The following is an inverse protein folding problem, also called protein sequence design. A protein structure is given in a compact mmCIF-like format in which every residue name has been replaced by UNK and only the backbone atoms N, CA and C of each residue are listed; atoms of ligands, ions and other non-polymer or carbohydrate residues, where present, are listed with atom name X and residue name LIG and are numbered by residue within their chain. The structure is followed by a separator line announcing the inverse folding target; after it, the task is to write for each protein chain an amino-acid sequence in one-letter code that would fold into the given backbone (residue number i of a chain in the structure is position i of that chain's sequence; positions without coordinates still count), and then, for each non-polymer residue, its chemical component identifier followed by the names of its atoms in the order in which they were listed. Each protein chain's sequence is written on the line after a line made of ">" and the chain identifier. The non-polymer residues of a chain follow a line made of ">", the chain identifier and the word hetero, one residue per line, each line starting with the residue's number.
data_IF_942825086770
#
_entry.id   IF_942825086770
#
_cell.length_a   1.000
_cell.length_b   1.000
_cell.length_c   1.000
_cell.angle_alpha   90.00
_cell.angle_beta   90.00
_cell.angle_gamma   90.00
#
_symmetry.space_group_name_H-M   'P 1'
#
loop_
_entity.id
_entity.type
_entity.pdbx_description
1 polymer ?
#
# COMPACT_ATOMS: atom_id res chain seq x y z
N UNK A 1 -24.52 -20.29 19.25
CA UNK A 1 -23.68 -19.46 19.60
C UNK A 1 -22.50 -19.87 20.24
N UNK A 2 -21.93 -19.36 18.99
CA UNK A 2 -20.04 -20.12 19.32
C UNK A 2 -18.99 -18.54 19.22
N UNK A 3 -18.67 -18.34 19.89
CA UNK A 3 -17.84 -16.79 19.91
C UNK A 3 -16.54 -17.39 18.99
N UNK A 4 -16.67 -16.73 18.17
CA UNK A 4 -14.95 -16.38 17.14
C UNK A 4 -14.11 -15.63 17.68
N UNK A 5 -13.43 -16.68 18.49
CA UNK A 5 -11.77 -15.87 18.56
C UNK A 5 -11.27 -15.64 17.71
N UNK A 6 -11.80 -13.86 17.11
CA UNK A 6 -11.00 -13.26 16.20
C UNK A 6 -9.29 -12.78 17.03
N UNK A 7 -8.80 -13.21 15.81
CA UNK A 7 -7.05 -12.43 15.89
C UNK A 7 -7.20 -11.55 17.08
N UNK A 8 -6.20 -11.16 17.68
CA UNK A 8 -6.45 -9.63 18.48
C UNK A 8 -6.02 -8.55 17.50
N UNK A 9 -7.65 -7.67 17.46
CA UNK A 9 -7.67 -7.29 16.96
C UNK A 9 -6.64 -5.87 16.84
N UNK A 10 -5.37 -6.03 16.62
CA UNK A 10 -4.24 -4.46 16.77
C UNK A 10 -5.70 -3.21 16.31
N UNK A 11 -5.77 -2.40 17.94
CA UNK A 11 -6.35 -1.11 17.93
C UNK A 11 -5.62 -0.26 17.69
N UNK A 12 -5.74 0.78 16.79
CA UNK A 12 -5.08 2.08 16.15
C UNK A 12 -3.87 2.59 17.25
N UNK A 13 -3.81 2.05 18.84
CA UNK A 13 -2.78 2.23 19.39
C UNK A 13 -1.61 1.77 18.65
N UNK A 14 -1.61 0.66 18.04
CA UNK A 14 -0.88 -0.68 17.23
C UNK A 14 0.00 0.08 16.17
N UNK A 15 -0.67 1.04 15.61
CA UNK A 15 0.27 1.39 13.94
C UNK A 15 1.33 2.07 14.30
N UNK A 16 1.14 2.75 15.20
CA UNK A 16 2.44 3.87 15.81
C UNK A 16 3.82 3.17 16.70
N UNK A 17 3.27 1.92 17.30
CA UNK A 17 4.21 1.64 17.92
C UNK A 17 4.93 0.79 17.30
N UNK A 18 4.28 -0.23 16.26
CA UNK A 18 4.77 -1.24 14.91
C UNK A 18 5.81 -0.04 14.34
N UNK A 19 5.26 1.31 13.92
CA UNK A 19 6.18 1.71 13.07
C UNK A 19 7.48 2.35 14.09
N UNK A 20 6.85 2.71 15.42
CA UNK A 20 8.44 3.10 16.24
C UNK A 20 9.23 1.46 16.45
N UNK A 21 8.98 0.55 16.50
CA UNK A 21 9.94 -1.02 16.33
C UNK A 21 10.09 -1.16 15.35
N UNK A 22 9.84 -0.43 14.10
CA UNK A 22 10.44 -1.03 13.27
C UNK A 22 11.56 0.02 12.78
N UNK A 23 11.38 0.95 12.96
CA UNK A 23 12.90 2.07 13.06
C UNK A 23 13.48 1.68 14.16
N UNK A 24 13.33 1.48 15.12
CA UNK A 24 14.35 0.62 15.67
C UNK A 24 14.99 -0.42 15.64
N UNK A 25 14.59 -1.10 14.86
CA UNK A 25 15.61 -2.69 14.39
C UNK A 25 15.87 -1.80 13.16
N UNK A 26 15.57 -0.42 12.27
CA UNK A 26 16.63 -0.61 11.43
C UNK A 26 17.61 0.29 12.20
N UNK A 27 17.88 0.75 12.97
CA UNK A 27 18.66 1.41 13.95
C UNK A 27 20.04 0.26 14.18
N UNK A 28 19.08 -0.56 14.65
CA UNK A 28 20.00 -2.15 15.32
C UNK A 28 20.78 -2.63 14.14
N UNK A 29 19.61 -2.60 12.85
CA UNK A 29 20.24 -3.25 11.49
C UNK A 29 21.63 -2.82 11.25
N UNK A 30 21.48 -1.13 11.02
CA UNK A 30 22.66 -0.29 11.03
C UNK A 30 23.86 -0.23 11.91
N UNK A 31 23.71 -0.77 13.14
CA UNK A 31 24.62 -0.83 13.51
C UNK A 31 25.38 -2.00 13.75
N UNK A 32 24.57 -3.10 13.21
CA UNK A 32 24.94 -4.29 13.23
C UNK A 32 26.03 -4.55 12.15
N UNK A 33 25.93 -3.90 11.06
CA UNK A 33 26.33 -3.97 9.75
C UNK A 33 27.63 -3.22 9.88
N UNK A 34 27.46 -1.99 10.42
CA UNK A 34 28.54 -1.16 10.80
C UNK A 34 29.83 -2.27 11.07
N UNK A 35 29.73 -2.47 12.54
CA UNK A 35 30.14 -3.70 13.17
C UNK A 35 30.35 -5.18 12.18
N UNK A 36 30.10 -5.60 11.40
CA UNK A 36 30.26 -6.14 10.61
C UNK A 36 31.39 -6.22 9.66
N UNK A 37 31.46 -4.83 8.87
CA UNK A 37 32.11 -4.36 7.74
C UNK A 37 33.66 -3.97 8.67
N UNK A 38 33.92 -3.47 9.73
CA UNK A 38 34.72 -3.15 10.37
C UNK A 38 35.28 -4.15 10.69
N UNK A 39 34.55 -5.53 11.60
CA UNK A 39 35.33 -7.07 11.51
C UNK A 39 35.89 -7.72 10.43
N UNK A 40 35.07 -7.48 9.05
CA UNK A 40 35.42 -8.18 7.84
C UNK A 40 37.12 -7.27 7.57
N UNK A 41 37.35 -6.01 7.99
CA UNK A 41 38.65 -5.19 7.59
C UNK A 41 39.45 -6.18 8.62
N UNK A 42 39.32 -5.99 9.84
CA UNK A 42 40.26 -6.85 10.79
C UNK A 42 40.82 -8.03 10.46
N UNK A 43 39.66 -8.81 9.73
CA UNK A 43 39.79 -10.66 9.96
C UNK A 43 40.80 -10.21 8.48
N UNK A 44 40.87 -9.58 7.38
CA UNK A 44 41.46 -9.15 5.91
C UNK A 44 42.70 -9.11 6.55
N UNK A 45 43.35 -8.03 7.47
CA UNK A 45 44.36 -7.60 8.20
C UNK A 45 45.23 -8.69 8.98
N UNK A 46 44.07 -9.67 9.25
CA UNK A 46 44.62 -10.63 10.44
C UNK A 46 45.27 -12.00 9.66
N UNK A 47 44.46 -11.70 8.63
CA UNK A 47 44.84 -12.77 7.41
C UNK A 47 46.23 -12.51 6.71
N UNK A 48 46.70 -11.31 6.06
CA UNK A 48 47.24 -11.30 5.83
C UNK A 48 48.97 -10.37 6.75
N UNK A 49 48.75 -11.05 8.13
CA UNK A 49 49.50 -11.13 9.09
C UNK A 49 49.76 -12.32 9.31
N UNK A 50 48.68 -13.36 9.34
CA UNK A 50 49.08 -14.42 9.00
C UNK A 50 49.63 -15.43 8.20
N UNK A 51 49.52 -14.73 7.49
CA UNK A 51 50.62 -15.65 6.28
C UNK A 51 51.64 -14.58 6.15
N UNK A 52 51.81 -13.51 6.18
CA UNK A 52 53.21 -12.89 5.77
C UNK A 52 54.43 -13.83 7.33
N UNK A 53 53.84 -13.95 8.19
CA UNK A 53 54.51 -14.64 9.57
C UNK A 53 54.71 -16.21 9.19
N UNK A 54 53.91 -16.76 8.43
CA UNK A 54 53.87 -18.53 8.01
C UNK A 54 55.18 -18.62 7.24
N UNK A 55 54.90 -17.14 5.91
CA UNK A 55 56.30 -17.18 5.29
C UNK A 55 57.85 -17.34 5.66
N UNK A 56 57.47 -16.06 6.89
CA UNK A 56 58.97 -15.47 7.27
C UNK A 56 59.20 -16.24 8.62
N UNK A 57 58.38 -16.99 9.47
CA UNK A 57 59.02 -17.49 10.85
C UNK A 57 58.01 -18.72 11.03
N UNK A 58 57.27 -19.36 10.49
CA UNK A 58 56.28 -20.59 10.65
C UNK A 58 56.18 -21.06 12.21
N UNK A 59 56.81 -21.31 13.34
CA UNK A 59 56.86 -21.86 14.40
C UNK A 59 57.30 -20.56 15.39
N UNK A 60 57.00 -19.35 14.69
CA UNK A 60 56.44 -17.98 15.55
C UNK A 60 55.08 -18.19 16.62
N UNK A 61 55.84 -17.84 18.02
CA UNK A 61 54.43 -17.79 18.96
C UNK A 61 53.94 -16.31 18.46
N UNK A 62 54.33 -15.43 17.77
CA UNK A 62 53.26 -14.09 17.15
C UNK A 62 52.36 -15.04 15.89
N UNK A 63 52.83 -15.96 15.34
CA UNK A 63 51.75 -16.74 14.39
C UNK A 63 50.59 -17.41 14.75
N UNK A 64 51.23 -18.18 16.53
CA UNK A 64 50.31 -18.75 17.27
C UNK A 64 48.83 -17.74 17.59
N UNK A 65 49.32 -16.07 18.16
CA UNK A 65 48.39 -15.26 18.53
C UNK A 65 47.71 -15.00 17.84
N UNK A 66 48.19 -14.75 16.35
CA UNK A 66 47.50 -14.58 14.99
C UNK A 66 46.43 -15.39 14.91
N UNK A 67 46.62 -16.33 14.54
CA UNK A 67 45.76 -17.32 14.20
C UNK A 67 44.52 -17.61 15.82
N UNK A 68 45.15 -17.02 16.26
CA UNK A 68 43.97 -17.31 17.88
C UNK A 68 42.96 -16.13 17.64
N UNK A 69 43.92 -14.73 17.20
CA UNK A 69 42.71 -13.44 17.11
C UNK A 69 41.83 -13.98 15.87
N UNK A 70 42.45 -14.46 14.74
CA UNK A 70 41.65 -14.78 13.32
C UNK A 70 40.54 -15.21 14.06
N UNK A 71 40.98 -16.50 14.59
CA UNK A 71 39.37 -17.44 15.03
C UNK A 71 38.63 -16.62 15.60
N UNK A 72 39.07 -16.02 16.69
CA UNK A 72 37.98 -15.02 16.95
C UNK A 72 37.14 -13.97 16.37
N UNK A 73 38.07 -13.69 15.68
CA UNK A 73 37.13 -12.40 14.77
C UNK A 73 36.24 -13.46 13.86
N UNK A 74 36.59 -14.45 13.78
CA UNK A 74 35.53 -15.33 12.64
C UNK A 74 33.98 -15.69 13.86
N UNK A 75 35.02 -16.34 14.95
CA UNK A 75 33.30 -16.80 15.84
C UNK A 75 32.79 -15.12 16.28
N UNK A 76 33.08 -13.93 16.12
CA UNK A 76 32.32 -12.85 16.41
C UNK A 76 31.78 -12.03 15.05
N UNK A 77 32.19 -12.78 13.95
CA UNK A 77 31.51 -12.46 12.53
C UNK A 77 29.91 -13.48 12.77
N UNK A 78 30.24 -14.68 12.99
CA UNK A 78 29.20 -15.92 13.20
C UNK A 78 28.37 -15.17 14.17
N UNK A 79 28.41 -14.65 15.32
CA UNK A 79 27.52 -13.85 16.01
C UNK A 79 27.10 -12.94 15.59
N UNK A 80 27.61 -12.16 14.70
CA UNK A 80 27.02 -10.72 14.23
C UNK A 80 26.03 -11.10 13.10
N UNK A 81 26.22 -12.13 12.60
CA UNK A 81 25.66 -12.67 11.19
C UNK A 81 24.33 -13.46 11.64
N UNK A 82 24.51 -14.24 12.93
CA UNK A 82 23.24 -14.50 13.64
C UNK A 82 22.52 -13.48 13.64
N UNK A 83 22.60 -12.42 14.59
CA UNK A 83 22.24 -10.90 14.82
C UNK A 83 21.46 -10.18 14.18
N UNK A 84 21.70 -10.61 12.67
CA UNK A 84 21.26 -9.64 11.86
C UNK A 84 19.89 -10.69 11.04
N UNK A 85 20.42 -11.74 11.17
CA UNK A 85 19.55 -12.86 10.73
C UNK A 85 18.01 -12.96 11.62
N UNK A 86 18.76 -12.53 13.07
CA UNK A 86 17.18 -12.41 14.26
C UNK A 86 16.58 -11.12 13.73
N UNK A 87 17.70 -9.75 13.48
CA UNK A 87 16.77 -8.90 13.34
C UNK A 87 15.78 -8.79 11.80
N UNK A 88 16.57 -9.52 10.59
CA UNK A 88 15.93 -9.69 9.69
C UNK A 88 14.29 -10.04 9.67
N UNK A 89 14.44 -11.57 10.18
CA UNK A 89 13.48 -12.04 10.83
C UNK A 89 12.23 -11.56 11.46
N UNK A 90 12.57 -10.49 12.27
CA UNK A 90 11.35 -10.05 13.49
C UNK A 90 11.59 -8.53 12.36
N UNK A 91 11.88 -7.74 11.53
CA UNK A 91 11.39 -7.10 10.11
C UNK A 91 10.36 -7.35 9.94
N UNK A 92 10.76 -8.96 9.15
CA UNK A 92 10.12 -9.73 8.38
C UNK A 92 8.04 -9.75 9.05
N UNK A 93 8.31 -10.09 10.42
CA UNK A 93 7.04 -10.08 11.17
C UNK A 93 6.85 -8.77 11.15
N UNK A 94 7.44 -7.77 11.93
CA UNK A 94 6.46 -6.35 11.70
C UNK A 94 6.09 -5.75 10.51
N UNK A 95 6.73 -5.85 9.73
CA UNK A 95 6.37 -5.85 8.05
C UNK A 95 4.89 -6.36 7.53
N UNK A 96 4.78 -7.89 8.47
CA UNK A 96 3.29 -8.62 8.01
C UNK A 96 2.56 -7.58 9.04
N UNK A 97 3.15 -7.45 10.78
CA UNK A 97 1.89 -6.84 11.48
C UNK A 97 1.46 -5.46 10.54
N UNK A 98 2.16 -4.67 10.02
CA UNK A 98 2.42 -3.42 9.63
C UNK A 98 1.11 -3.73 8.25
N UNK A 99 1.35 -4.78 7.24
CA UNK A 99 0.30 -5.10 6.60
C UNK A 99 -0.81 -5.16 6.53
N UNK A 100 -1.38 -5.84 8.12
CA UNK A 100 -2.84 -6.26 8.90
C UNK A 100 -3.22 -5.10 9.39
N UNK A 101 -2.25 -4.41 9.75
CA UNK A 101 -2.79 -3.00 10.21
C UNK A 101 -3.29 -2.02 9.42
N UNK A 102 -2.36 -1.66 8.11
CA UNK A 102 -2.97 -0.95 7.13
C UNK A 102 -3.88 -1.30 6.64
N UNK A 103 -4.27 -2.39 6.64
CA UNK A 103 -5.84 -3.23 5.49
C UNK A 103 -6.65 -2.91 6.41
N UNK A 104 -6.69 -3.44 8.64
CA UNK A 104 -7.60 -2.76 8.49
C UNK A 104 -7.94 -1.53 8.61
N UNK A 105 -6.71 -0.19 8.68
CA UNK A 105 -7.07 1.23 8.69
C UNK A 105 -7.91 1.51 7.27
N UNK A 106 -7.13 1.23 6.12
CA UNK A 106 -7.99 1.34 4.74
C UNK A 106 -9.32 0.13 4.56
N UNK A 107 -10.04 -0.60 5.23
CA UNK A 107 -11.29 -1.25 4.95
C UNK A 107 -12.16 -0.02 6.05
N UNK A 108 -11.58 -0.15 7.22
CA UNK A 108 -11.86 1.17 7.92
C UNK A 108 -12.80 2.53 7.18
N UNK A 109 -11.10 3.21 6.72
CA UNK A 109 -11.52 4.68 6.32
C UNK A 109 -12.53 4.46 4.67
N UNK A 110 -12.30 2.86 3.67
CA UNK A 110 -13.61 2.80 2.80
C UNK A 110 -14.53 2.96 3.52
N UNK A 111 -15.16 1.92 4.21
CA UNK A 111 -16.65 2.08 4.92
C UNK A 111 -16.80 3.80 5.39
N UNK A 112 -15.81 4.23 6.15
CA UNK A 112 -16.67 5.64 5.92
C UNK A 112 -16.76 6.65 5.36
N UNK A 113 -15.85 6.64 4.15
CA UNK A 113 -15.99 6.98 3.03
C UNK A 113 -17.17 6.86 2.12
N UNK A 114 -17.50 5.86 2.36
CA UNK A 114 -18.85 5.69 1.47
C UNK A 114 -20.50 5.83 2.06
N UNK A 115 -20.32 6.05 3.04
CA UNK A 115 -21.32 6.58 4.28
C UNK A 115 -21.28 8.34 4.02
N UNK A 116 -19.79 8.37 3.94
CA UNK A 116 -19.94 10.02 4.26
C UNK A 116 -18.39 10.76 3.83
N UNK A 117 -18.96 11.17 2.52
CA UNK A 117 -17.21 11.48 1.95
C UNK A 117 -16.71 13.10 2.62
N UNK A 118 -15.07 12.47 3.20
CA UNK A 118 -14.86 13.94 4.13
C UNK A 118 -13.13 13.84 3.06
N UNK A 119 -12.77 14.62 3.15
CA UNK A 119 -11.65 15.08 2.19
C UNK A 119 -10.34 14.54 3.12
N UNK A 120 -10.33 15.23 4.30
CA UNK A 120 -9.30 15.12 5.29
C UNK A 120 -9.13 13.14 5.77
N UNK A 121 -10.28 12.45 5.47
CA UNK A 121 -10.43 10.97 5.70
C UNK A 121 -9.69 10.06 4.28
N UNK A 122 -9.95 11.26 3.25
CA UNK A 122 -9.97 10.75 1.57
C UNK A 122 -8.22 10.70 1.82
N UNK A 123 -7.48 11.67 2.23
CA UNK A 123 -6.09 12.08 2.32
C UNK A 123 -5.51 10.74 2.91
N UNK A 124 -6.19 11.14 4.28
CA UNK A 124 -5.57 10.00 5.21
C UNK A 124 -5.51 8.21 4.55
N UNK A 125 -6.64 8.17 3.65
CA UNK A 125 -7.03 7.12 3.03
C UNK A 125 -5.62 6.71 2.06
N UNK A 126 -5.55 7.82 1.08
CA UNK A 126 -4.38 7.82 -0.08
C UNK A 126 -3.08 7.77 0.32
N UNK A 127 -2.68 7.63 1.53
CA UNK A 127 -1.27 7.87 2.86
C UNK A 127 -1.54 6.72 2.83
N UNK A 128 -2.24 5.86 3.28
CA UNK A 128 -2.24 4.21 3.86
C UNK A 128 -1.92 3.28 2.95
N UNK A 129 -2.76 3.69 1.17
CA UNK A 129 -2.83 2.84 0.69
C UNK A 129 -1.28 3.10 0.02
N UNK A 130 -0.44 3.99 -0.23
CA UNK A 130 0.81 4.36 -0.58
C UNK A 130 1.81 3.99 0.23
N UNK A 131 1.43 3.64 1.91
CA UNK A 131 2.87 3.16 2.65
C UNK A 131 2.49 1.55 2.63
N UNK A 132 0.77 1.09 2.56
CA UNK A 132 1.18 -0.10 2.07
C UNK A 132 1.35 -0.94 1.12
N UNK A 133 1.22 -0.26 -0.13
CA UNK A 133 2.03 -0.66 -1.39
C UNK A 133 3.43 -0.58 -1.20
N UNK A 134 4.59 0.32 -0.56
CA UNK A 134 5.55 0.08 -0.29
C UNK A 134 6.25 -1.12 0.42
N UNK A 135 5.21 -1.44 1.28
CA UNK A 135 5.19 -2.90 1.86
C UNK A 135 5.77 -4.23 0.96
N UNK A 136 5.33 -3.19 -0.13
CA UNK A 136 4.83 -4.47 -0.80
C UNK A 136 4.20 -6.26 -0.57
N UNK A 137 3.92 -6.81 -1.59
CA UNK A 137 2.95 -7.64 -1.76
C UNK A 137 3.38 -9.12 -0.25
N UNK A 138 2.68 -9.20 0.39
CA UNK A 138 2.50 -10.59 1.50
C UNK A 138 2.75 -11.66 0.79
N UNK A 139 4.32 -12.17 0.35
CA UNK A 139 4.38 -13.41 -0.07
C UNK A 139 4.61 -14.24 1.48
N UNK A 140 3.57 -14.91 1.89
CA UNK A 140 3.19 -15.22 3.14
C UNK A 140 4.38 -16.72 3.25
N UNK A 141 5.39 -16.47 3.76
CA UNK A 141 6.50 -17.47 4.08
C UNK A 141 6.09 -18.12 5.13
N UNK A 142 4.09 -17.64 5.75
CA UNK A 142 3.47 -18.38 6.57
C UNK A 142 3.00 -20.15 6.40
N UNK A 143 3.04 -20.90 6.97
CA UNK A 143 1.96 -22.17 6.59
C UNK A 143 0.61 -21.98 7.06
N UNK A 144 0.40 -21.01 7.61
CA UNK A 144 -1.17 -20.87 8.00
C UNK A 144 -2.33 -20.87 7.10
N UNK A 145 -1.84 -20.00 5.63
CA UNK A 145 -2.82 -19.66 4.28
C UNK A 145 -2.56 -21.33 3.85
N UNK A 146 -2.19 -22.36 4.00
CA UNK A 146 -2.76 -23.59 4.04
C UNK A 146 -3.80 -23.85 4.77
N UNK A 147 -4.25 -22.88 5.22
CA UNK A 147 -6.29 -23.28 6.36
C UNK A 147 -6.93 -23.78 5.63
N UNK A 148 -7.13 -23.35 4.42
CA UNK A 148 -8.57 -23.75 3.70
C UNK A 148 -8.86 -23.84 2.43
N UNK A 149 -8.05 -23.92 1.47
CA UNK A 149 -8.10 -24.69 0.21
C UNK A 149 -6.76 -26.20 0.22
N UNK A 150 -7.60 -26.88 0.46
CA UNK A 150 -7.00 -28.32 0.20
C UNK A 150 -6.37 -28.54 -0.84
N UNK A 151 -6.60 -28.10 -2.16
CA UNK A 151 -6.39 -28.54 -3.48
C UNK A 151 -4.70 -27.78 -3.25
N UNK A 152 -4.70 -26.58 -2.25
CA UNK A 152 -2.94 -25.71 -2.86
C UNK A 152 -2.41 -26.43 -1.52
N UNK A 153 -2.56 -27.82 -0.74
CA UNK A 153 -1.36 -28.26 -0.16
C UNK A 153 -0.41 -29.33 -1.21
N UNK A 154 0.78 -29.43 -0.84
CA UNK A 154 1.64 -30.68 -1.54
C UNK A 154 0.98 -31.66 -0.29
N UNK A 155 0.61 -32.64 -0.69
CA UNK A 155 0.89 -34.02 -0.05
C UNK A 155 1.98 -34.67 0.19
N UNK A 156 2.17 -35.22 0.84
CA UNK A 156 3.09 -36.59 0.43
C UNK A 156 2.75 -37.40 -0.15
N UNK A 157 2.04 -37.56 -0.34
CA UNK A 157 1.40 -39.36 -1.26
C UNK A 157 0.64 -37.97 -2.84
N UNK A 158 1.18 -37.07 -3.22
CA UNK A 158 0.83 -36.56 -4.50
C UNK A 158 2.06 -37.26 -5.88
N UNK A 159 1.10 -37.97 -6.54
CA UNK A 159 1.98 -38.62 -7.66
C UNK A 159 1.74 -37.22 -8.50
N UNK A 160 2.69 -37.90 -9.60
CA UNK A 160 3.61 -36.86 -10.64
C UNK A 160 2.00 -36.58 -11.46
N UNK A 161 0.85 -37.55 -11.24
CA UNK A 161 -0.01 -36.92 -12.52
C UNK A 161 -1.19 -35.95 -11.56
N UNK A 162 -0.97 -36.13 -10.03
CA UNK A 162 -1.46 -35.54 -9.02
C UNK A 162 -1.02 -33.60 -9.16
N UNK A 163 0.27 -33.79 -9.30
CA UNK A 163 1.28 -32.48 -9.53
C UNK A 163 0.86 -31.37 -10.33
N UNK A 164 0.71 -32.40 -12.10
CA UNK A 164 0.73 -31.96 -13.10
C UNK A 164 -0.90 -30.97 -13.11
N UNK A 165 -2.08 -32.02 -12.40
CA UNK A 165 -2.97 -31.51 -12.47
C UNK A 165 -3.43 -29.88 -11.45
N UNK A 166 -2.60 -30.13 -10.24
CA UNK A 166 -2.12 -28.87 -9.41
C UNK A 166 -2.00 -27.72 -10.24
N UNK A 167 -0.65 -27.92 -10.95
CA UNK A 167 0.16 -26.80 -11.77
C UNK A 167 -1.04 -26.33 -12.58
N UNK A 168 -1.62 -27.28 -13.58
CA UNK A 168 -2.36 -26.67 -14.78
C UNK A 168 -3.59 -25.61 -13.62
N UNK A 169 -4.11 -26.23 -12.61
CA UNK A 169 -4.75 -25.76 -12.04
C UNK A 169 -4.21 -23.42 -11.52
N UNK A 170 -3.68 -24.31 -10.57
CA UNK A 170 -2.28 -22.83 -10.09
C UNK A 170 -2.55 -21.78 -11.63
N UNK A 171 -1.61 -22.54 -12.68
CA UNK A 171 -1.80 -21.66 -13.97
C UNK A 171 -3.23 -20.70 -14.68
N UNK A 172 -3.94 -22.03 -14.63
CA UNK A 172 -5.52 -21.53 -14.91
C UNK A 172 -5.94 -20.09 -13.74
N UNK A 173 -5.58 -20.22 -12.63
CA UNK A 173 -6.01 -19.37 -11.54
C UNK A 173 -4.87 -18.12 -11.85
N UNK A 174 -3.87 -18.14 -11.54
CA UNK A 174 -2.91 -17.08 -12.02
C UNK A 174 -3.22 -16.34 -13.16
N UNK A 175 -4.14 -17.16 -14.42
CA UNK A 175 -4.41 -16.22 -15.43
C UNK A 175 -5.54 -16.19 -15.52
N UNK A 176 -6.35 -16.09 -14.37
CA UNK A 176 -7.58 -15.36 -14.06
C UNK A 176 -7.47 -13.91 -13.48
N UNK A 177 -6.51 -14.28 -12.20
CA UNK A 177 -6.33 -12.92 -11.41
C UNK A 177 -5.67 -12.11 -12.22
N UNK A 178 -4.94 -12.23 -13.76
CA UNK A 178 -4.04 -11.16 -14.55
C UNK A 178 -4.82 -11.00 -15.24
N UNK A 179 -6.18 -11.36 -15.73
CA UNK A 179 -7.50 -11.39 -16.45
C UNK A 179 -8.28 -9.67 -15.81
N UNK A 180 -8.66 -10.14 -14.16
CA UNK A 180 -9.30 -9.73 -13.39
C UNK A 180 -8.52 -8.16 -13.05
N UNK A 181 -7.30 -8.61 -12.96
CA UNK A 181 -6.16 -7.07 -12.73
C UNK A 181 -6.30 -6.17 -13.86
N UNK A 182 -6.13 -6.82 -15.10
CA UNK A 182 -5.85 -6.04 -16.37
C UNK A 182 -7.26 -5.08 -16.77
N UNK A 183 -8.82 -6.00 -16.35
CA UNK A 183 -9.76 -5.40 -16.14
C UNK A 183 -10.48 -4.08 -15.12
N UNK A 184 -9.67 -4.31 -13.95
CA UNK A 184 -9.39 -3.40 -12.68
C UNK A 184 -8.69 -2.05 -13.68
N UNK A 185 -7.76 -2.74 -13.86
CA UNK A 185 -6.58 -1.21 -14.63
C UNK A 185 -7.07 -0.82 -15.82
N UNK A 186 -7.96 -1.16 -16.72
CA UNK A 186 -8.94 -0.04 -17.42
C UNK A 186 -9.72 0.73 -17.35
N UNK A 187 -10.33 -0.08 -15.99
CA UNK A 187 -11.45 0.81 -15.43
C UNK A 187 -11.04 2.09 -14.79
N UNK A 188 -9.83 2.10 -14.51
CA UNK A 188 -9.13 2.80 -13.23
C UNK A 188 -8.71 4.29 -14.36
N UNK A 189 -8.32 3.65 -15.50
CA UNK A 189 -7.75 4.29 -16.25
C UNK A 189 -9.21 4.94 -17.03
N UNK A 190 -10.25 4.50 -17.09
CA UNK A 190 -11.81 5.52 -17.51
C UNK A 190 -11.77 6.36 -16.15
N UNK A 191 -12.16 6.08 -14.95
CA UNK A 191 -12.40 6.59 -14.05
C UNK A 191 -11.24 8.02 -14.03
N UNK A 192 -10.07 7.55 -14.32
CA UNK A 192 -9.08 8.95 -14.21
C UNK A 192 -9.72 9.85 -15.20
N UNK A 193 -9.75 9.41 -16.07
CA UNK A 193 -10.29 10.76 -17.52
C UNK A 193 -11.30 10.86 -17.03
N UNK A 194 -12.49 10.62 -16.76
CA UNK A 194 -13.97 10.69 -16.07
C UNK A 194 -13.56 11.93 -15.23
N UNK A 195 -12.88 11.10 -14.22
CA UNK A 195 -12.21 12.85 -13.07
C UNK A 195 -11.67 13.89 -13.42
N UNK A 196 -11.03 13.63 -14.79
CA UNK A 196 -10.26 14.86 -15.33
C UNK A 196 -11.18 15.65 -15.84
N UNK A 197 -12.23 14.81 -16.38
CA UNK A 197 -13.62 15.88 -17.35
C UNK A 197 -14.21 16.39 -16.56
N UNK A 198 -14.74 15.63 -15.72
CA UNK A 198 -15.77 16.24 -14.38
C UNK A 198 -14.77 17.96 -13.53
N UNK A 199 -13.46 17.79 -13.41
CA UNK A 199 -12.75 18.84 -12.99
C UNK A 199 -12.62 19.66 -13.57
N UNK A 200 -12.57 19.86 -15.31
CA UNK A 200 -12.45 20.51 -16.13
C UNK A 200 -14.03 21.04 -16.45
N UNK A 201 -15.05 20.72 -16.07
CA UNK A 201 -16.53 20.96 -16.49
C UNK A 201 -16.75 21.62 -15.21
N UNK A 202 -16.39 21.63 -13.90
CA UNK A 202 -16.64 21.93 -12.69
C UNK A 202 -16.01 23.35 -12.69
N UNK A 203 -14.67 23.86 -13.36
CA UNK A 203 -13.95 24.86 -13.28
C UNK A 203 -14.84 25.59 -14.35
N UNK A 204 -15.26 25.16 -15.65
CA UNK A 204 -16.02 26.04 -16.83
C UNK A 204 -17.34 26.38 -15.87
N UNK A 205 -18.20 25.79 -15.27
CA UNK A 205 -19.04 26.36 -14.59
C UNK A 205 -18.78 27.07 -12.96
N UNK A 206 -17.79 26.83 -12.42
CA UNK A 206 -17.23 27.90 -11.75
C UNK A 206 -17.04 29.51 -12.61
N UNK A 207 -16.93 29.16 -13.90
CA UNK A 207 -16.95 30.81 -14.78
C UNK A 207 -17.95 31.16 -15.45
N UNK A 208 -18.78 30.55 -15.35
CA UNK A 208 -20.24 30.61 -16.20
C UNK A 208 -20.76 31.05 -14.27
N UNK A 209 -20.62 30.56 -13.15
CA UNK A 209 -21.61 30.93 -12.32
C UNK A 209 -20.69 33.04 -12.06
N UNK A 210 -19.58 32.91 -11.62
CA UNK A 210 -18.73 34.35 -11.78
C UNK A 210 -19.23 35.24 -12.44
N UNK A 211 -19.07 35.20 -14.19
CA UNK A 211 -20.26 35.87 -15.11
C UNK A 211 -21.62 35.79 -14.57
N UNK A 212 -22.33 35.29 -14.25
CA UNK A 212 -23.61 34.72 -13.50
C UNK A 212 -24.07 36.50 -12.73
N UNK A 213 -23.12 35.77 -11.64
CA UNK A 213 -22.95 36.86 -10.56
C UNK A 213 -22.94 38.67 -11.04
N UNK A 214 -21.49 38.67 -11.83
CA UNK A 214 -20.68 39.99 -12.43
C UNK A 214 -22.29 40.87 -13.35
N UNK A 215 -23.38 39.66 -13.80
CA UNK A 215 -23.99 40.05 -14.81
C UNK A 215 -25.13 40.67 -13.95
N UNK A 216 -25.82 39.63 -12.80
CA UNK A 216 -26.62 40.53 -11.73
C UNK A 216 -26.29 41.26 -11.09
N UNK A 217 -25.15 41.47 -10.67
CA UNK A 217 -24.65 42.82 -9.98
C UNK A 217 -24.44 44.33 -11.30
N UNK A 218 -24.18 43.65 -12.26
CA UNK A 218 -23.85 45.17 -13.48
C UNK A 218 -25.73 45.63 -13.16
N UNK A 219 -26.43 44.26 -13.57
CA UNK A 219 -27.78 44.48 -13.93
C UNK A 219 -28.77 45.54 -12.39
N UNK A 220 -27.84 44.84 -11.10
CA UNK A 220 -28.44 46.17 -9.99
C UNK A 220 -27.90 47.10 -10.08
N UNK A 221 -26.90 47.22 -10.41
CA UNK A 221 -26.12 48.82 -10.54
C UNK A 221 -27.43 49.38 -11.97
N UNK A 222 -27.15 48.72 -12.67
CA UNK A 222 -28.46 49.77 -13.92
C UNK A 222 -29.81 49.74 -13.21
N UNK A 223 -29.80 49.06 -12.35
CA UNK A 223 -31.46 49.40 -11.99
C UNK A 223 -31.71 50.23 -10.36
N UNK A 224 -30.44 50.02 -9.90
CA UNK A 224 -30.22 50.86 -8.74
C UNK A 224 -31.14 52.38 -9.05
N UNK A 225 -31.63 52.98 -8.20
CA UNK A 225 -32.55 54.13 -8.10
C UNK A 225 -31.82 55.45 -7.98
N UNK A 226 -31.81 55.93 -8.97
CA UNK A 226 -30.87 57.47 -9.10
C UNK A 226 -30.56 58.43 -7.61
N UNK A 227 -29.56 58.42 -7.03
CA UNK A 227 -30.11 59.34 -5.88
C UNK A 227 -30.50 60.02 -5.47
N UNK A 228 -31.41 59.99 -4.50
CA UNK A 228 -31.94 61.56 -4.30
C UNK A 228 -31.83 62.44 -4.80
N UNK A 229 -31.93 63.08 -5.91
CA UNK A 229 -31.94 64.67 -5.89
C UNK A 229 -33.25 64.84 -5.18
N UNK A 230 -32.92 66.01 -3.97
CA UNK A 230 -33.87 66.12 -3.06
C UNK A 230 -35.30 66.88 -3.96
N UNK A 231 -36.07 65.99 -3.17
CA UNK A 231 -37.48 66.42 -3.68
C UNK A 231 -38.53 65.29 -3.63
N UNK A 232 -39.60 65.59 -2.13
CA UNK A 232 -40.71 64.61 -1.66
C UNK A 232 -41.72 65.26 -2.13
N UNK A 233 -42.71 65.38 -2.29
CA UNK A 233 -43.53 64.04 -3.00
C UNK A 233 -44.97 64.11 -3.80
N UNK A 234 -45.50 63.25 -4.15
CA UNK A 234 -46.73 63.27 -5.00
C UNK A 234 -47.30 61.67 -4.94
N UNK A 235 -48.26 61.17 -3.99
CA UNK A 235 -49.01 60.65 -3.98
C UNK A 235 -50.17 59.91 -4.71
N UNK A 236 -49.98 59.16 -5.41
CA UNK A 236 -51.41 58.65 -6.51
C UNK A 236 -50.46 57.00 -7.04
N UNK A 237 -51.63 55.96 -6.68
CA UNK A 237 -53.16 56.24 -6.53
C UNK A 237 -53.46 55.12 -7.67
N UNK A 238 -53.68 53.62 -7.00
CA UNK A 238 -54.47 52.72 -8.08
C UNK A 238 -53.70 51.42 -8.43
N UNK A 239 -53.73 50.45 -8.69
CA UNK A 239 -53.96 49.00 -9.31
C UNK A 239 -52.71 48.70 -9.99
N UNK A 240 -52.64 47.42 -9.40
CA UNK A 240 -53.08 46.17 -9.85
C UNK A 240 -52.30 44.91 -9.43
N UNK A 241 -53.48 44.23 -9.08
CA UNK A 241 -52.88 42.54 -8.31
C UNK A 241 -51.20 41.90 -9.40
N UNK A 242 -50.92 41.66 -8.51
CA UNK A 242 -49.79 40.27 -9.18
C UNK A 242 -49.80 39.45 -7.69
N UNK A 243 -50.30 38.50 -8.40
CA UNK A 243 -50.34 37.09 -7.49
C UNK A 243 -49.20 36.43 -7.04
N UNK A 244 -48.91 35.34 -6.53
CA UNK A 244 -47.90 34.90 -5.66
C UNK A 244 -46.95 34.38 -6.62
N UNK A 245 -45.59 34.47 -6.33
CA UNK A 245 -44.79 33.02 -6.70
C UNK A 245 -43.74 33.28 -5.46
N UNK A 246 -43.35 31.98 -4.31
CA UNK A 246 -42.26 31.92 -3.84
C UNK A 246 -41.02 32.08 -4.35
N UNK A 247 -40.25 33.35 -3.91
CA UNK A 247 -38.65 33.22 -4.40
C UNK A 247 -37.51 31.96 -3.86
N UNK A 248 -38.46 31.41 -4.72
CA UNK A 248 -37.02 29.83 -4.26
C UNK A 248 -36.21 29.98 -5.74
N UNK A 249 -35.52 30.64 -5.27
CA UNK A 249 -33.98 30.92 -6.57
C UNK A 249 -32.82 31.05 -5.26
N UNK A 250 -32.49 30.79 -4.11
CA UNK A 250 -31.33 30.67 -3.66
C UNK A 250 -31.33 28.91 -4.00
N UNK A 251 -30.40 29.07 -5.08
CA UNK A 251 -29.23 28.29 -5.37
C UNK A 251 -28.54 28.08 -4.35
N UNK A 252 -27.91 27.37 -3.48
CA UNK A 252 -27.14 27.02 -2.61
C UNK A 252 -26.08 27.42 -2.87
N UNK A 253 -25.17 28.84 -1.99
CA UNK A 253 -24.08 28.98 -1.82
C UNK A 253 -23.47 27.79 -2.06
N UNK A 254 -22.62 27.06 -2.98
CA UNK A 254 -21.63 26.07 -3.28
C UNK A 254 -20.87 27.09 -2.61
N UNK A 255 -20.16 26.61 -1.34
CA UNK A 255 -18.94 26.95 -0.58
C UNK A 255 -18.22 26.00 -1.83
N UNK A 256 -17.25 27.19 -2.30
CA UNK A 256 -16.35 27.17 -3.28
C UNK A 256 -15.19 25.83 -2.76
N UNK A 257 -15.10 25.34 -1.67
CA UNK A 257 -13.94 24.73 -0.62
C UNK A 257 -14.27 23.16 -0.92
N UNK A 258 -15.31 22.85 -1.27
CA UNK A 258 -15.92 21.68 -1.16
C UNK A 258 -15.81 20.58 -2.79
N UNK A 259 -15.18 19.41 -2.70
CA UNK A 259 -14.69 18.70 -3.74
C UNK A 259 -17.00 17.86 -4.13
N UNK A 260 -16.75 18.83 -5.47
CA UNK A 260 -18.35 18.22 -5.88
C UNK A 260 -18.57 16.84 -5.68
N UNK A 261 -19.72 16.42 -5.45
CA UNK A 261 -20.43 15.13 -5.16
C UNK A 261 -19.65 14.16 -6.41
N UNK A 262 -20.47 14.33 -7.44
CA UNK A 262 -19.43 13.37 -8.55
C UNK A 262 -18.73 12.81 -8.77
N UNK A 263 -17.42 13.82 -8.02
CA UNK A 263 -15.61 13.94 -8.04
C UNK A 263 -15.95 12.99 -6.69
N UNK A 264 -16.52 13.10 -5.75
CA UNK A 264 -16.49 11.98 -4.53
C UNK A 264 -16.55 10.54 -4.97
N UNK A 265 -17.76 10.24 -5.29
CA UNK A 265 -18.09 9.15 -5.57
C UNK A 265 -17.00 8.35 -6.79
N UNK A 266 -16.76 9.04 -7.66
CA UNK A 266 -15.55 8.35 -8.62
C UNK A 266 -13.98 7.95 -7.75
N UNK A 267 -13.65 8.84 -6.51
CA UNK A 267 -12.61 8.70 -5.64
C UNK A 267 -12.53 7.72 -4.81
N UNK A 268 -13.66 7.57 -4.15
CA UNK A 268 -14.29 6.38 -3.43
C UNK A 268 -14.25 5.19 -4.57
N UNK A 269 -14.50 5.43 -5.53
CA UNK A 269 -14.62 3.79 -6.42
C UNK A 269 -13.32 3.67 -6.62
N UNK A 270 -12.51 4.68 -7.64
CA UNK A 270 -11.05 4.47 -7.39
C UNK A 270 -10.35 3.60 -6.46
N UNK A 271 -10.50 4.31 -5.23
CA UNK A 271 -9.76 3.55 -4.01
C UNK A 271 -9.91 2.35 -3.29
N UNK A 272 -11.20 1.73 -3.99
CA UNK A 272 -12.25 0.53 -4.01
C UNK A 272 -11.36 -0.69 -4.77
N UNK A 273 -11.11 0.10 -6.02
CA UNK A 273 -10.63 -0.14 -7.31
C UNK A 273 -8.86 -1.04 -6.89
N UNK A 274 -8.07 0.17 -6.50
CA UNK A 274 -6.74 0.12 -5.86
C UNK A 274 -6.87 -1.27 -4.66
N UNK A 275 -7.68 -0.99 -3.51
CA UNK A 275 -7.48 -2.04 -2.92
C UNK A 275 -7.70 -3.41 -3.23
N UNK A 276 -8.77 -3.67 -3.93
CA UNK A 276 -9.15 -4.91 -5.09
C UNK A 276 -7.92 -5.44 -5.83
N UNK A 277 -7.19 -4.60 -6.64
CA UNK A 277 -6.03 -4.75 -7.36
C UNK A 277 -4.72 -5.55 -6.94
N UNK A 278 -4.89 -4.61 -4.93
CA UNK A 278 -3.86 -5.14 -4.23
C UNK A 278 -3.67 -6.63 -3.86
N UNK A 279 -5.21 -7.16 -3.55
CA UNK A 279 -5.79 -8.15 -2.62
C UNK A 279 -5.54 -9.09 -3.71
N UNK A 280 -5.71 -9.02 -5.61
CA UNK A 280 -5.49 -9.66 -6.73
C UNK A 280 -3.79 -10.23 -6.79
N UNK A 281 -3.58 -9.10 -6.20
CA UNK A 281 -1.36 -9.35 -6.84
C UNK A 281 -1.26 -10.11 -5.49
N UNK A 282 -1.31 -10.02 -4.76
CA UNK A 282 -1.31 -10.65 -3.52
C UNK A 282 -1.76 -12.26 -3.47
N UNK A 283 -3.09 -12.38 -3.91
CA UNK A 283 -3.37 -13.93 -4.24
C UNK A 283 -2.78 -14.26 -5.41
N UNK A 284 -2.68 -13.94 -6.39
CA UNK A 284 -2.05 -13.91 -7.49
C UNK A 284 -0.31 -14.49 -7.08
N UNK A 285 0.43 -13.73 -6.55
CA UNK A 285 2.10 -14.15 -5.92
C UNK A 285 1.48 -15.27 -5.01
N UNK A 286 0.93 -15.58 -4.01
CA UNK A 286 0.72 -16.95 -3.27
C UNK A 286 0.23 -18.07 -4.60
N UNK A 287 -0.44 -17.84 -5.39
CA UNK A 287 -0.18 -18.98 -6.17
C UNK A 287 0.98 -19.02 -6.99
N UNK A 288 1.78 -18.25 -7.66
CA UNK A 288 3.38 -18.17 -8.30
C UNK A 288 4.30 -18.84 -7.44
N UNK A 289 4.23 -18.70 -5.95
CA UNK A 289 5.23 -19.18 -4.96
C UNK A 289 4.49 -20.79 -5.02
N UNK A 290 3.40 -21.15 -4.92
CA UNK A 290 3.05 -22.49 -5.26
C UNK A 290 3.24 -23.41 -6.10
N UNK A 291 3.10 -23.03 -7.41
CA UNK A 291 3.71 -22.93 -8.76
C UNK A 291 5.00 -23.31 -9.00
N UNK A 292 5.93 -22.74 -8.36
CA UNK A 292 7.45 -23.07 -7.89
C UNK A 292 7.27 -24.59 -7.43
N UNK A 293 6.69 -24.45 -6.06
CA UNK A 293 6.76 -25.43 -4.99
C UNK A 293 6.46 -26.89 -5.75
N UNK A 294 5.26 -26.65 -6.52
CA UNK A 294 4.86 -28.11 -6.75
C UNK A 294 6.14 -28.62 -8.65
N UNK A 295 6.57 -27.49 -9.34
CA UNK A 295 7.43 -27.94 -9.98
C UNK A 295 8.61 -28.24 -9.31
N UNK A 296 9.36 -27.80 -8.66
CA UNK A 296 10.61 -28.38 -7.41
C UNK A 296 10.13 -29.91 -7.31
N UNK A 297 9.18 -30.19 -6.69
CA UNK A 297 8.46 -31.08 -6.51
C UNK A 297 8.33 -32.85 -7.60
N UNK A 298 8.02 -32.09 -8.56
CA UNK A 298 7.69 -32.63 -9.89
C UNK A 298 9.12 -32.77 -9.91
N UNK A 299 10.05 -32.18 -10.06
CA UNK A 299 10.97 -32.48 -10.75
C UNK A 299 12.29 -33.71 -10.05
N UNK A 300 11.93 -33.21 -8.64
CA UNK A 300 12.05 -34.08 -7.93
C UNK A 300 12.23 -35.66 -7.63
N UNK A 301 10.70 -35.75 -8.36
CA UNK A 301 10.10 -37.10 -8.72
C UNK A 301 10.75 -37.34 -9.88
N UNK A 302 10.25 -36.79 -10.73
CA UNK A 302 10.67 -37.18 -12.28
C UNK A 302 12.76 -37.31 -12.18
N UNK A 303 13.15 -36.83 -11.44
CA UNK A 303 14.83 -36.51 -11.14
C UNK A 303 15.71 -35.90 -12.41
N UNK A 304 16.23 -35.77 -12.71
CA UNK A 304 17.11 -35.15 -13.77
C UNK A 304 17.15 -36.28 -15.17
N UNK A 305 16.00 -35.88 -15.66
CA UNK A 305 15.69 -36.77 -16.90
C UNK A 305 17.25 -36.94 -17.88
N UNK A 306 17.38 -38.52 -17.72
CA UNK A 306 18.63 -38.64 -18.30
C UNK A 306 19.26 -38.10 -19.69
N UNK A 307 20.19 -36.89 -19.20
CA UNK A 307 20.82 -36.39 -20.42
C UNK A 307 21.84 -37.75 -21.12
N UNK A 308 21.10 -37.71 -22.26
CA UNK A 308 21.79 -38.57 -23.75
C UNK A 308 23.11 -39.18 -23.12
N UNK A 309 22.75 -40.39 -23.12
CA UNK A 309 23.76 -41.12 -23.59
C UNK A 309 23.55 -41.24 -25.49
#
# INVERSE_FOLDING_TARGET
>A
MLLFSLPAIAQIGDLAQIKEQRHNLDVVSDELMSTRVRLLAQTDSIDILVDSLRLNDPESSDLLKARIASHQLVVRLETIDMALDTVRAHSDSLDESLRDAYDWQIARLLGMLTESFDEGLYQQLTLYQEERHELGLRVLRSPFFTGYDTRLSLSEDDGPTELQMKIQLAQDRISHYRRESGRIEETLIRLDRDLQLVAKMWQLYQQFDRLRQRNQQIMREFNAPAPPSGGQPVVSGDDLQRSDLPRSDQAPAIDSETTPAPVQIILVQITHLKAKQQELEEIGAVWEERLGAFHERLEEMLGPSAGTR
#
